data_IF_176456732771
#
_entry.id   IF_176456732771
#
_cell.length_a   1.000
_cell.length_b   1.000
_cell.length_c   1.000
_cell.angle_alpha   90.00
_cell.angle_beta   90.00
_cell.angle_gamma   90.00
#
_symmetry.space_group_name_H-M   'P 1'
#
loop_
_entity.id
_entity.type
_entity.pdbx_description
1 polymer ?
#
# COMPACT_ATOMS: atom_id res chain seq x y z
N UNK A 1 12.80 -1.46 2.80
CA UNK A 1 12.34 -2.55 2.53
C UNK A 1 13.62 -3.53 2.39
N UNK A 2 13.37 -4.43 2.11
CA UNK A 2 14.29 -5.42 1.96
C UNK A 2 15.47 -5.61 0.87
N UNK A 3 16.21 -5.95 1.14
CA UNK A 3 17.34 -5.90 -0.39
C UNK A 3 16.49 -6.75 -1.66
N UNK A 4 16.46 -6.14 -2.61
CA UNK A 4 15.25 -6.43 -3.94
C UNK A 4 15.81 -6.90 -4.93
N UNK A 5 17.22 -6.89 -4.90
CA UNK A 5 18.09 -7.45 -6.43
C UNK A 5 18.31 -9.09 -5.89
N UNK A 6 19.58 -9.24 -4.45
CA UNK A 6 19.80 -10.42 -4.64
C UNK A 6 18.98 -10.95 -3.08
N UNK A 7 18.18 -12.53 -2.91
CA UNK A 7 17.63 -12.09 -1.69
C UNK A 7 18.59 -13.15 -0.72
N UNK A 8 18.91 -12.38 0.11
CA UNK A 8 20.00 -12.73 1.30
C UNK A 8 19.35 -13.87 2.26
N UNK A 9 19.98 -14.75 3.25
CA UNK A 9 19.63 -15.81 4.07
C UNK A 9 18.99 -14.56 4.60
N UNK A 10 17.83 -15.14 5.92
CA UNK A 10 16.83 -14.77 6.74
C UNK A 10 18.25 -13.90 7.20
N UNK A 11 18.96 -14.61 8.03
CA UNK A 11 19.93 -14.19 8.84
C UNK A 11 20.42 -12.79 8.34
N UNK A 12 20.92 -12.79 7.42
CA UNK A 12 21.80 -11.41 6.64
C UNK A 12 20.61 -10.33 6.48
N UNK A 13 19.64 -10.73 6.09
CA UNK A 13 18.10 -9.91 6.69
C UNK A 13 18.17 -9.04 7.84
N UNK A 14 18.88 -10.16 8.76
CA UNK A 14 18.45 -9.35 10.15
C UNK A 14 19.39 -8.94 10.80
N UNK A 15 20.60 -9.34 10.38
CA UNK A 15 22.16 -7.96 10.51
C UNK A 15 22.07 -7.09 9.77
N UNK A 16 21.30 -6.78 8.22
CA UNK A 16 21.09 -5.51 7.94
C UNK A 16 19.88 -4.71 8.66
N UNK A 17 19.35 -5.43 9.17
CA UNK A 17 18.29 -4.20 9.89
C UNK A 17 18.40 -3.98 10.83
N UNK A 18 19.51 -4.76 11.70
CA UNK A 18 20.04 -4.17 12.98
C UNK A 18 21.35 -3.12 12.91
N UNK A 19 21.74 -3.29 11.64
CA UNK A 19 22.94 -2.64 11.42
C UNK A 19 22.45 -0.78 11.09
N UNK A 20 21.35 -1.12 10.63
CA UNK A 20 20.60 -0.25 9.62
C UNK A 20 19.96 0.99 11.15
N UNK A 21 19.42 0.17 12.22
CA UNK A 21 18.28 0.31 13.89
C UNK A 21 19.68 1.03 14.36
N UNK A 22 20.60 0.21 14.45
CA UNK A 22 21.97 1.07 15.52
C UNK A 22 22.50 1.99 14.90
N UNK A 23 22.68 2.43 13.14
CA UNK A 23 23.04 3.54 12.91
C UNK A 23 22.23 4.92 12.96
N UNK A 24 20.99 4.60 13.46
CA UNK A 24 20.32 6.02 13.45
C UNK A 24 19.40 6.16 15.31
N UNK A 25 18.60 6.78 15.24
CA UNK A 25 17.42 7.40 16.19
C UNK A 25 16.08 7.81 15.74
N UNK A 26 15.94 7.09 14.54
CA UNK A 26 14.31 7.14 14.55
C UNK A 26 13.76 5.96 14.26
N UNK A 27 12.29 5.86 14.04
CA UNK A 27 11.80 4.63 14.41
C UNK A 27 11.33 4.12 12.83
N UNK A 28 11.74 2.94 12.64
CA UNK A 28 12.04 2.29 11.32
C UNK A 28 10.56 1.35 11.36
N UNK A 29 9.92 1.50 9.63
CA UNK A 29 8.70 0.86 9.56
C UNK A 29 9.71 -0.26 8.41
N UNK A 30 9.29 -1.64 8.60
CA UNK A 30 9.11 -2.23 8.03
C UNK A 30 8.73 -2.00 6.97
N UNK A 31 8.81 -2.73 5.20
CA UNK A 31 8.34 -2.31 4.46
C UNK A 31 8.16 -4.10 3.36
N UNK A 32 7.14 -4.73 3.73
CA UNK A 32 7.11 -5.98 3.31
C UNK A 32 6.23 -5.85 1.39
N UNK A 33 6.77 -5.64 0.70
CA UNK A 33 6.56 -5.74 -0.85
C UNK A 33 6.31 -6.55 -1.85
N UNK A 34 5.89 -7.82 -1.35
CA UNK A 34 6.60 -9.06 -2.50
C UNK A 34 6.72 -9.15 -3.65
N UNK A 35 5.49 -8.42 -4.41
CA UNK A 35 4.95 -7.88 -5.74
C UNK A 35 6.03 -6.50 -6.33
N UNK A 36 6.63 -5.80 -5.42
CA UNK A 36 7.93 -5.23 -6.07
C UNK A 36 9.27 -6.04 -5.80
N UNK A 37 9.47 -6.44 -4.62
CA UNK A 37 10.68 -7.32 -3.93
C UNK A 37 11.12 -8.62 -4.64
N UNK A 38 10.09 -8.88 -5.02
CA UNK A 38 10.02 -10.67 -5.47
C UNK A 38 10.45 -11.93 -4.24
N UNK A 39 10.62 -11.10 -3.06
CA UNK A 39 10.77 -11.90 -1.99
C UNK A 39 9.53 -11.11 -1.05
N UNK A 40 8.45 -12.11 -0.36
CA UNK A 40 8.27 -12.32 0.98
C UNK A 40 8.83 -12.40 2.03
N UNK A 41 9.22 -11.71 2.74
CA UNK A 41 9.15 -12.00 4.31
C UNK A 41 8.47 -12.96 4.86
N UNK A 42 8.95 -13.89 5.54
CA UNK A 42 7.93 -14.69 6.65
C UNK A 42 7.50 -13.96 7.88
N UNK A 43 6.62 -14.17 8.37
CA UNK A 43 5.94 -14.14 9.90
C UNK A 43 7.10 -14.18 10.49
N UNK A 44 8.07 -15.81 10.72
CA UNK A 44 8.98 -15.79 11.59
C UNK A 44 9.96 -14.29 11.66
N UNK A 45 10.68 -14.28 10.23
CA UNK A 45 11.22 -13.38 10.24
C UNK A 45 11.18 -12.16 10.59
N UNK A 46 9.38 -11.40 10.57
CA UNK A 46 8.87 -10.24 10.65
C UNK A 46 8.95 -10.14 12.12
N UNK A 47 8.72 -11.29 12.89
CA UNK A 47 8.55 -11.59 14.29
C UNK A 47 9.82 -11.31 15.16
N UNK A 48 10.84 -11.91 14.29
CA UNK A 48 12.45 -11.43 15.17
C UNK A 48 13.16 -9.88 14.72
N UNK A 49 12.11 -9.36 13.64
CA UNK A 49 12.84 -8.05 13.12
C UNK A 49 11.89 -7.29 14.12
N UNK A 50 10.92 -6.99 14.53
CA UNK A 50 9.71 -6.61 15.46
C UNK A 50 10.37 -6.73 17.08
N UNK A 51 11.48 -7.69 17.50
CA UNK A 51 12.21 -7.26 18.79
C UNK A 51 13.55 -6.04 18.58
N UNK A 52 13.61 -5.69 17.06
CA UNK A 52 14.86 -4.38 17.51
C UNK A 52 14.12 -3.09 17.60
N UNK A 53 14.76 -2.71 18.90
CA UNK A 53 14.55 -1.54 19.82
C UNK A 53 13.78 -0.63 18.92
N UNK A 54 14.00 0.08 17.50
CA UNK A 54 13.67 1.01 17.21
C UNK A 54 12.91 0.52 15.39
N UNK A 55 12.31 -0.50 15.49
CA UNK A 55 11.72 -1.34 14.35
C UNK A 55 9.98 -1.04 15.33
N UNK A 56 9.79 -0.10 14.39
CA UNK A 56 8.23 0.36 15.43
C UNK A 56 6.72 -0.16 14.20
N UNK A 57 7.01 -0.37 13.45
CA UNK A 57 5.76 -0.66 12.54
C UNK A 57 6.12 -1.62 11.24
N UNK A 58 5.25 -2.21 10.70
CA UNK A 58 4.80 -3.22 9.42
C UNK A 58 4.31 -2.10 8.30
N UNK A 59 4.66 -2.20 7.09
CA UNK A 59 3.64 -1.97 6.01
C UNK A 59 3.52 -3.44 5.31
N UNK A 60 2.65 -4.07 5.03
CA UNK A 60 2.60 -5.44 4.88
C UNK A 60 1.40 -5.25 3.65
N UNK A 61 1.97 -4.92 2.36
CA UNK A 61 1.15 -5.62 0.91
C UNK A 61 1.20 -6.36 0.44
N UNK A 62 1.64 -7.60 1.34
CA UNK A 62 0.98 -9.12 0.31
C UNK A 62 -0.23 -8.84 0.19
N UNK A 63 -0.66 -10.02 -0.46
CA UNK A 63 -2.09 -10.52 -0.94
C UNK A 63 -2.75 -11.23 0.12
N UNK A 64 -2.13 -11.96 1.18
CA UNK A 64 -2.20 -12.54 1.91
C UNK A 64 -2.69 -12.21 2.87
N UNK A 65 -4.08 -12.25 3.37
CA UNK A 65 -5.29 -12.14 4.09
C UNK A 65 -4.50 -12.62 5.59
N UNK A 66 -4.36 -14.09 5.61
CA UNK A 66 -4.20 -14.65 6.24
C UNK A 66 -3.39 -14.85 7.46
N UNK A 67 -2.17 -14.54 6.15
CA UNK A 67 -0.67 -14.23 7.20
C UNK A 67 -1.02 -12.30 7.77
N UNK A 68 -1.60 -11.63 6.88
CA UNK A 68 -1.40 -10.42 7.56
C UNK A 68 -2.41 -10.66 8.84
N UNK A 69 -3.48 -11.13 9.40
CA UNK A 69 -4.03 -11.32 10.50
C UNK A 69 -2.91 -12.02 11.55
N UNK A 70 -2.12 -13.52 10.90
CA UNK A 70 -1.40 -14.12 11.82
C UNK A 70 -0.04 -12.87 12.24
N UNK A 71 0.30 -11.58 11.60
CA UNK A 71 0.92 -10.78 11.87
C UNK A 71 0.65 -9.89 13.04
N UNK A 72 -0.98 -9.53 12.85
CA UNK A 72 -1.31 -8.94 14.02
C UNK A 72 -1.57 -9.67 14.92
N UNK A 73 -1.44 -10.37 14.95
CA UNK A 73 -1.62 -11.76 15.96
C UNK A 73 -0.43 -11.44 16.76
N UNK A 74 0.91 -12.20 16.29
CA UNK A 74 1.86 -12.43 16.49
C UNK A 74 3.03 -10.80 16.86
N UNK A 75 2.46 -9.81 16.38
CA UNK A 75 3.57 -9.25 16.58
C UNK A 75 2.69 -7.95 16.74
N UNK A 76 1.51 -7.50 16.71
CA UNK A 76 0.66 -6.30 17.06
C UNK A 76 0.85 -5.45 18.10
N UNK A 77 1.46 -6.38 19.18
CA UNK A 77 1.39 -5.73 20.51
C UNK A 77 2.65 -5.42 20.72
N UNK A 78 3.82 -5.59 19.84
CA UNK A 78 5.24 -4.89 19.86
C UNK A 78 5.40 -3.90 18.43
N UNK A 79 4.80 -3.87 17.48
CA UNK A 79 4.84 -2.75 16.43
C UNK A 79 3.25 -2.65 15.75
N UNK A 80 3.46 -1.75 15.34
CA UNK A 80 2.19 -1.29 14.62
C UNK A 80 2.40 -1.81 13.28
N UNK A 81 1.14 -2.44 12.86
CA UNK A 81 0.73 -3.68 11.37
C UNK A 81 0.06 -2.71 10.56
N UNK A 82 0.42 -2.58 10.07
CA UNK A 82 -0.37 -1.24 9.03
C UNK A 82 -0.91 -1.96 7.38
N UNK A 83 -1.67 -1.68 6.94
CA UNK A 83 -2.09 -2.17 5.56
C UNK A 83 -1.55 -1.35 4.63
N UNK A 84 -0.65 -2.38 3.63
CA UNK A 84 -0.59 -1.59 2.87
C UNK A 84 -1.19 -2.07 1.74
N UNK A 85 -2.49 -2.58 1.17
CA UNK A 85 -3.44 -2.54 0.40
C UNK A 85 -4.51 -1.22 0.49
N UNK A 86 -4.31 -0.55 1.30
CA UNK A 86 -4.79 0.91 1.55
C UNK A 86 -6.75 0.17 1.60
N UNK A 87 -7.56 1.22 1.05
CA UNK A 87 -8.61 1.48 0.84
C UNK A 87 -9.10 0.05 0.20
N UNK A 88 -8.54 -0.90 -0.40
CA UNK A 88 -8.73 -2.03 -1.02
C UNK A 88 -9.28 -3.53 0.29
N UNK A 89 -8.37 -3.00 1.33
CA UNK A 89 -8.68 -4.21 2.44
C UNK A 89 -9.52 -3.23 3.48
N UNK A 90 -10.14 -2.47 3.42
CA UNK A 90 -10.72 -1.78 4.42
C UNK A 90 -11.98 -2.51 4.46
N UNK A 91 -13.18 -2.76 4.99
CA UNK A 91 -12.94 -2.40 6.75
C UNK A 91 -12.20 -3.79 7.13
N UNK A 92 -11.45 -5.15 6.50
CA UNK A 92 -11.39 -6.41 7.39
C UNK A 92 -9.95 -5.97 7.70
N UNK A 93 -9.30 -5.02 7.21
CA UNK A 93 -7.83 -4.80 7.82
C UNK A 93 -8.42 -4.24 9.10
N UNK A 94 -9.08 -3.04 9.37
CA UNK A 94 -9.49 -2.84 10.87
C UNK A 94 -10.06 -4.02 11.73
N UNK A 95 -10.87 -4.60 11.54
CA UNK A 95 -11.50 -5.98 11.89
C UNK A 95 -9.89 -6.81 12.12
N UNK A 96 -9.04 -6.85 11.70
CA UNK A 96 -7.92 -7.86 11.68
C UNK A 96 -6.92 -7.06 13.08
N UNK A 97 -7.52 -5.99 13.22
CA UNK A 97 -6.92 -5.06 14.21
C UNK A 97 -5.62 -3.68 14.07
N UNK A 98 -5.66 -3.65 12.39
CA UNK A 98 -4.68 -2.68 11.75
C UNK A 98 -5.50 -1.30 12.37
N UNK A 99 -4.04 -0.42 12.90
CA UNK A 99 -4.67 1.17 13.37
C UNK A 99 -4.83 1.55 12.26
N UNK A 100 -4.20 1.37 11.00
CA UNK A 100 -4.14 1.99 9.83
C UNK A 100 -3.89 1.91 8.42
N UNK A 101 -3.95 2.55 7.64
CA UNK A 101 -3.65 1.85 5.88
C UNK A 101 -2.64 3.03 5.61
N UNK A 102 -1.72 2.86 4.65
CA UNK A 102 -0.55 3.70 3.66
C UNK A 102 -1.25 3.86 2.07
N UNK A 103 -2.31 5.07 1.53
CA UNK A 103 -2.69 5.40 0.50
C UNK A 103 -1.61 5.68 -0.50
N UNK A 104 -2.36 5.26 -1.82
CA UNK A 104 -1.91 5.64 -3.39
C UNK A 104 -3.01 6.83 -3.52
N UNK A 105 -3.82 6.29 -3.56
CA UNK A 105 -5.47 7.27 -3.52
C UNK A 105 -5.37 8.54 -3.25
N UNK A 106 -5.09 8.95 -1.98
CA UNK A 106 -5.02 10.04 -1.55
C UNK A 106 -4.81 10.87 -2.23
N UNK A 107 -3.25 11.05 -3.12
CA UNK A 107 -2.30 12.25 -4.14
C UNK A 107 -3.76 12.59 -4.84
N UNK A 108 -4.82 12.20 -5.61
CA UNK A 108 -5.70 12.35 -6.34
C UNK A 108 -6.86 12.46 -5.58
N UNK A 109 -7.37 11.82 -4.55
CA UNK A 109 -8.23 11.87 -4.02
C UNK A 109 -9.10 11.98 -2.77
N UNK A 110 -8.19 12.62 -1.88
CA UNK A 110 -8.02 12.64 -0.39
C UNK A 110 -9.28 13.19 0.21
N UNK A 111 -10.39 13.46 -0.49
CA UNK A 111 -11.69 13.75 0.36
C UNK A 111 -12.42 12.59 0.35
N UNK A 112 -11.75 11.58 -0.27
CA UNK A 112 -12.52 9.86 -0.76
C UNK A 112 -12.01 9.13 0.57
N UNK A 113 -10.27 9.27 0.25
CA UNK A 113 -10.18 8.77 1.61
C UNK A 113 -10.09 8.98 2.73
N UNK A 114 -10.19 10.52 3.19
CA UNK A 114 -10.39 11.16 4.33
C UNK A 114 -12.30 10.57 4.67
N UNK A 115 -12.79 10.22 3.76
CA UNK A 115 -14.59 9.86 4.33
C UNK A 115 -14.16 8.74 4.68
N UNK A 116 -13.53 7.44 4.28
CA UNK A 116 -13.26 6.50 4.46
C UNK A 116 -12.66 5.75 5.59
N UNK A 117 -11.27 7.22 6.10
CA UNK A 117 -10.88 7.07 7.47
C UNK A 117 -11.63 7.15 8.49
N UNK A 118 -12.69 8.36 8.36
CA UNK A 118 -14.20 9.01 9.52
C UNK A 118 -14.42 7.50 9.76
N UNK A 119 -15.30 6.98 8.24
CA UNK A 119 -15.97 5.64 8.65
C UNK A 119 -15.52 4.57 9.55
N UNK A 120 -14.32 3.96 8.92
CA UNK A 120 -13.41 3.16 9.28
C UNK A 120 -13.12 3.64 10.83
N UNK A 121 -12.88 5.01 11.41
CA UNK A 121 -12.87 4.88 12.90
C UNK A 121 -14.00 5.17 13.65
N UNK A 122 -15.15 5.09 13.28
CA UNK A 122 -16.78 5.24 13.66
C UNK A 122 -16.59 3.72 13.59
N UNK A 123 -16.27 2.46 12.87
CA UNK A 123 -16.30 1.22 12.96
C UNK A 123 -17.96 0.87 11.70
N UNK A 124 -18.65 2.06 10.83
CA UNK A 124 -19.45 1.90 10.25
C UNK A 124 -18.65 1.42 9.13
N UNK A 125 -19.06 0.12 9.30
CA UNK A 125 -18.42 -0.64 8.68
C UNK A 125 -18.58 -0.69 7.19
N UNK A 126 -20.57 -0.84 7.19
CA UNK A 126 -21.37 -0.77 6.10
C UNK A 126 -21.09 0.03 4.58
N UNK A 127 -20.77 1.47 5.79
CA UNK A 127 -20.45 2.35 4.76
C UNK A 127 -18.98 2.32 4.62
N UNK A 128 -17.79 2.00 4.91
CA UNK A 128 -16.53 1.88 4.42
C UNK A 128 -16.78 0.75 3.22
N UNK A 129 -17.96 -0.42 3.35
CA UNK A 129 -17.74 -1.07 1.96
C UNK A 129 -18.05 -0.92 1.09
N UNK A 130 -19.68 0.43 0.87
CA UNK A 130 -20.33 0.97 -0.15
C UNK A 130 -19.29 2.28 -0.51
N UNK A 131 -18.80 2.82 -0.11
CA UNK A 131 -17.61 3.25 -0.18
C UNK A 131 -16.33 2.46 -1.41
N UNK A 132 -15.67 1.38 -0.38
CA UNK A 132 -14.62 0.61 -1.41
C UNK A 132 -15.54 0.04 -2.52
N UNK A 133 -16.86 -0.08 -2.60
CA UNK A 133 -17.35 -0.82 -3.99
C UNK A 133 -17.52 0.43 -5.13
N UNK A 134 -17.68 1.89 -4.46
CA UNK A 134 -17.45 2.87 -5.54
C UNK A 134 -16.07 3.10 -5.81
N UNK A 135 -14.89 2.75 -5.27
CA UNK A 135 -13.88 2.47 -5.49
C UNK A 135 -13.34 1.27 -6.88
N UNK A 136 -13.49 0.39 -6.64
CA UNK A 136 -13.90 -1.05 -7.15
C UNK A 136 -13.63 -0.52 -8.67
N UNK A 137 -13.94 0.54 -9.61
CA UNK A 137 -13.76 0.69 -10.50
C UNK A 137 -11.98 0.75 -10.84
N UNK A 138 -11.69 1.84 -9.99
CA UNK A 138 -10.34 2.10 -9.92
C UNK A 138 -9.46 0.67 -9.68
N UNK A 139 -9.95 0.71 -8.83
CA UNK A 139 -8.80 -1.09 -8.50
C UNK A 139 -8.72 -2.23 -9.86
N UNK A 140 -10.34 -2.30 -10.03
CA UNK A 140 -9.88 -2.82 -11.10
C UNK A 140 -9.16 -3.07 -12.44
N UNK A 141 -8.97 -1.53 -12.97
CA UNK A 141 -8.13 -0.53 -13.80
C UNK A 141 -6.86 -0.92 -13.56
N UNK A 142 -6.57 -0.46 -12.29
CA UNK A 142 -4.63 -1.00 -11.98
C UNK A 142 -4.49 -2.23 -11.86
N UNK A 143 -5.59 -3.10 -12.03
CA UNK A 143 -5.04 -4.60 -11.32
C UNK A 143 -4.79 -4.52 -13.42
N UNK A 144 -5.70 -4.42 -13.84
CA UNK A 144 -5.51 -4.34 -15.43
C UNK A 144 -4.07 -3.52 -16.33
N UNK A 145 -3.95 -2.55 -15.82
CA UNK A 145 -2.64 -2.50 -16.14
C UNK A 145 -1.13 -2.77 -15.63
N UNK A 146 -1.48 -3.46 -14.06
CA UNK A 146 -0.41 -4.04 -13.41
C UNK A 146 0.06 -5.43 -14.06
N UNK A 147 -1.44 -6.17 -14.82
CA UNK A 147 -1.21 -7.17 -15.67
C UNK A 147 -0.09 -7.19 -16.93
N UNK A 148 -0.53 -5.84 -17.66
CA UNK A 148 0.02 -5.25 -18.82
C UNK A 148 1.71 -5.08 -18.91
N UNK A 149 1.94 -4.23 -17.98
CA UNK A 149 2.97 -3.90 -16.97
C UNK A 149 3.54 -4.10 -16.24
N UNK A 150 3.41 -4.70 -15.46
CA UNK A 150 3.69 -4.90 -14.11
C UNK A 150 3.80 -4.04 -13.01
N UNK A 151 4.25 -3.62 -11.97
CA UNK A 151 3.62 -3.13 -10.79
C UNK A 151 4.49 -1.50 -11.33
N UNK A 152 5.13 -1.45 -12.16
CA UNK A 152 6.26 -0.02 -12.49
C UNK A 152 5.10 1.07 -12.84
N UNK A 153 4.00 0.61 -13.51
CA UNK A 153 2.94 1.40 -13.49
C UNK A 153 2.15 2.26 -12.98
N UNK A 154 2.30 1.79 -11.67
CA UNK A 154 1.66 2.76 -10.72
C UNK A 154 1.80 3.97 -10.70
N UNK A 155 3.61 4.40 -10.42
CA UNK A 155 3.93 6.02 -10.96
C UNK A 155 3.11 6.84 -11.80
N UNK A 156 2.49 6.24 -12.79
CA UNK A 156 2.16 6.60 -14.15
C UNK A 156 0.20 6.87 -13.75
N UNK A 157 -0.53 6.01 -13.35
CA UNK A 157 -1.45 5.89 -12.53
C UNK A 157 -1.90 7.19 -11.66
N UNK A 158 -0.70 6.79 -10.56
CA UNK A 158 -1.16 8.10 -9.57
C UNK A 158 -0.89 9.41 -10.26
N UNK A 159 0.37 9.85 -11.04
CA UNK A 159 0.41 11.06 -11.74
C UNK A 159 -0.69 11.51 -12.74
N UNK A 160 -0.93 10.45 -12.95
CA UNK A 160 -2.28 10.67 -14.53
C UNK A 160 -3.43 11.09 -13.65
N UNK A 161 -3.62 10.24 -12.64
CA UNK A 161 -5.17 10.67 -11.77
C UNK A 161 -5.29 11.96 -11.58
N UNK A 162 -3.31 12.18 -10.95
CA UNK A 162 -3.79 13.93 -9.80
C UNK A 162 -3.14 14.53 -10.92
N UNK A 163 -2.78 14.69 -11.85
CA UNK A 163 -3.22 15.47 -13.29
C UNK A 163 -4.72 15.85 -13.56
N UNK A 164 -5.37 14.85 -14.12
CA UNK A 164 -7.07 14.89 -14.01
C UNK A 164 -8.01 15.31 -12.97
N UNK A 165 -7.49 15.31 -11.84
CA UNK A 165 -7.73 15.93 -10.43
C UNK A 165 -7.35 17.54 -10.03
N UNK A 166 -6.63 17.91 -11.25
CA UNK A 166 -6.71 18.86 -11.29
C UNK A 166 -4.75 19.35 -10.50
N UNK A 167 -4.40 18.58 -10.44
CA UNK A 167 -2.93 18.55 -9.67
C UNK A 167 -1.67 18.11 -10.73
N UNK A 168 -1.49 18.76 -11.30
CA UNK A 168 -0.71 18.32 -12.67
C UNK A 168 1.14 18.31 -12.18
N UNK A 169 1.65 17.12 -11.50
CA UNK A 169 3.00 16.79 -11.45
C UNK A 169 3.89 16.26 -12.12
N UNK A 170 3.60 16.35 -13.38
CA UNK A 170 4.52 16.22 -14.46
C UNK A 170 4.62 14.78 -14.96
N UNK A 171 5.61 14.20 -15.59
CA UNK A 171 5.71 12.99 -16.14
C UNK A 171 6.44 12.22 -15.54
N UNK A 172 5.96 10.87 -15.61
CA UNK A 172 7.23 9.93 -14.86
C UNK A 172 8.82 9.98 -16.08
N UNK A 173 9.59 9.15 -15.31
CA UNK A 173 10.81 9.46 -16.30
C UNK A 173 11.23 7.52 -16.34
N UNK A 174 12.03 7.33 -17.40
CA UNK A 174 11.95 6.06 -17.54
C UNK A 174 13.04 5.41 -16.78
N UNK A 175 12.89 3.98 -16.12
CA UNK A 175 12.20 3.41 -17.47
C UNK A 175 10.27 3.20 -17.59
N UNK A 176 10.01 4.15 -16.23
CA UNK A 176 8.57 4.14 -16.28
C UNK A 176 7.50 3.63 -17.11
N UNK A 177 6.49 2.88 -17.51
CA UNK A 177 5.86 2.63 -18.96
C UNK A 177 4.70 3.85 -18.56
N UNK A 178 4.46 4.77 -20.15
CA UNK A 178 3.19 5.79 -19.88
C UNK A 178 1.99 4.93 -20.70
N UNK A 179 0.48 5.61 -20.02
CA UNK A 179 -0.32 5.21 -20.41
C UNK A 179 -0.36 5.77 -22.19
N UNK A 180 -1.28 3.96 -22.73
CA UNK A 180 -1.75 4.94 -24.12
C UNK A 180 -3.03 5.45 -24.12
N UNK A 181 -2.96 5.79 -25.20
CA UNK A 181 -4.66 7.00 -25.70
C UNK A 181 -5.58 6.11 -24.62
N UNK A 182 -6.13 5.42 -24.87
CA UNK A 182 -7.38 4.16 -24.54
C UNK A 182 -6.99 4.06 -23.01
N UNK A 183 -6.33 3.88 -22.27
CA UNK A 183 -6.01 3.79 -20.65
C UNK A 183 -6.09 5.51 -20.29
N UNK A 184 -5.99 6.47 -20.69
CA UNK A 184 -5.74 7.49 -20.61
C UNK A 184 -7.61 7.88 -20.49
N UNK A 185 -7.93 7.53 -21.58
CA UNK A 185 -9.53 7.88 -21.51
C UNK A 185 -10.16 7.06 -20.37
N UNK A 186 -10.05 5.92 -20.45
CA UNK A 186 -10.08 4.97 -18.86
C UNK A 186 -10.30 5.19 -17.80
N UNK A 187 -8.65 6.08 -17.50
CA UNK A 187 -8.88 6.55 -16.24
C UNK A 187 -9.63 7.52 -15.88
N UNK A 188 -9.60 8.73 -17.43
CA UNK A 188 -10.33 9.60 -17.31
C UNK A 188 -12.19 9.80 -16.57
N UNK A 189 -12.51 8.52 -17.57
CA UNK A 189 -13.69 8.18 -17.25
C UNK A 189 -14.43 7.58 -15.54
N UNK A 190 -12.85 7.26 -15.03
CA UNK A 190 -13.17 6.41 -13.84
C UNK A 190 -12.89 7.84 -13.14
N UNK A 191 -12.26 8.70 -12.99
CA UNK A 191 -11.85 9.90 -12.11
C UNK A 191 -13.36 11.23 -12.33
N UNK A 192 -14.14 10.78 -13.24
CA UNK A 192 -15.87 11.60 -13.68
C UNK A 192 -16.74 10.49 -12.33
N UNK A 193 -16.62 9.49 -12.88
CA UNK A 193 -17.56 8.95 -11.96
C UNK A 193 -17.62 8.68 -10.78
N UNK A 194 -15.96 8.89 -10.14
CA UNK A 194 -15.96 9.30 -8.94
C UNK A 194 -16.46 10.56 -8.35
N UNK A 195 -16.49 10.92 -9.18
CA UNK A 195 -16.94 12.82 -8.93
C UNK A 195 -15.71 13.92 -8.66
N UNK A 196 -14.84 13.39 -9.03
CA UNK A 196 -13.30 13.90 -9.04
C UNK A 196 -13.32 14.92 -9.98
N UNK A 197 -13.72 15.48 -11.08
CA UNK A 197 -13.82 15.79 -11.76
C UNK A 197 -15.16 16.30 -12.86
N UNK A 198 -15.52 17.19 -13.50
CA UNK A 198 -16.69 17.42 -14.16
C UNK A 198 -16.71 16.64 -15.68
#
# INVERSE_FOLDING_TARGET
MSPYYFYPPDEIVLDFYQKVASSIRIGIMLYNNAHIVRKDLSVSLISRLSEIENVVAIKECTSDFTKFIQLVQEVGEKIVVLNGNAEFWEPFAKMAGSPGFISGTINFAPQLVMELWRLREKEDFDAVMKLRFKLSPLLNFWMKICTKYGPSIEPSLLKGAAALAGSPVGPVRLPVPKFDENEKEQLKKIIEDLGLID
#
